data_IF_429713925927
#
_entry.id   IF_429713925927
#
_cell.length_a   1.000
_cell.length_b   1.000
_cell.length_c   1.000
_cell.angle_alpha   90.00
_cell.angle_beta   90.00
_cell.angle_gamma   90.00
#
_symmetry.space_group_name_H-M   'P 1'
#
loop_
_entity.id
_entity.type
_entity.pdbx_description
1 polymer ?
#
# COMPACT_ATOMS: atom_id res chain seq x y z
N UNK A 1 -2.10 -0.39 -5.63
CA UNK A 1 -1.14 -1.36 -4.48
C UNK A 1 0.28 -0.76 -5.13
N UNK A 2 0.71 -1.54 -6.37
CA UNK A 2 1.98 -1.86 -6.92
C UNK A 2 2.61 0.18 -7.09
N UNK A 3 1.67 0.90 -7.43
CA UNK A 3 2.50 2.30 -7.48
C UNK A 3 2.61 3.19 -6.47
N UNK A 4 2.30 2.63 -5.16
CA UNK A 4 2.82 3.17 -3.92
C UNK A 4 3.79 2.50 -3.36
N UNK A 5 4.40 1.44 -3.63
CA UNK A 5 5.31 0.89 -3.24
C UNK A 5 6.67 1.26 -4.18
N UNK A 6 6.68 1.49 -5.25
CA UNK A 6 7.45 1.55 -6.61
C UNK A 6 7.49 3.22 -5.95
N UNK A 7 6.89 4.12 -5.48
CA UNK A 7 7.27 5.26 -5.06
C UNK A 7 7.76 5.60 -3.69
N UNK A 8 7.38 4.88 -2.91
CA UNK A 8 8.19 4.43 -1.53
C UNK A 8 9.66 4.22 -1.48
N UNK A 9 9.86 2.97 -3.05
CA UNK A 9 11.39 3.07 -3.43
C UNK A 9 12.02 3.69 -4.01
N UNK A 10 11.35 4.88 -4.35
CA UNK A 10 11.98 6.01 -5.59
C UNK A 10 12.17 7.05 -4.63
N UNK A 11 11.71 7.16 -3.00
CA UNK A 11 11.93 8.00 -2.23
C UNK A 11 12.92 7.81 -1.60
N UNK A 12 13.71 6.58 -1.05
CA UNK A 12 14.22 6.14 -0.73
C UNK A 12 15.83 6.27 -1.39
N UNK A 13 15.84 6.01 -2.73
CA UNK A 13 16.68 6.67 -3.81
C UNK A 13 17.41 7.97 -3.85
N UNK A 14 16.79 8.49 -3.24
CA UNK A 14 16.69 10.44 -3.91
C UNK A 14 17.11 11.12 -2.37
N UNK A 15 18.08 12.03 -2.70
CA UNK A 15 18.47 12.66 -1.45
C UNK A 15 18.03 14.29 -1.92
N UNK A 16 17.36 14.62 -2.94
CA UNK A 16 16.95 15.93 -2.85
C UNK A 16 15.67 15.96 -2.36
N UNK A 17 15.27 17.01 -1.33
CA UNK A 17 14.06 17.18 -0.62
C UNK A 17 13.12 17.45 -1.06
N UNK A 18 12.99 18.79 -2.48
CA UNK A 18 12.33 18.93 -3.00
C UNK A 18 11.62 17.38 -4.01
N UNK A 19 12.35 16.74 -4.72
CA UNK A 19 11.58 15.44 -5.30
C UNK A 19 11.55 14.37 -4.20
N UNK A 20 11.91 14.63 -2.83
CA UNK A 20 11.44 13.67 -1.94
C UNK A 20 9.77 14.13 -1.81
N UNK A 21 9.49 15.44 -1.60
CA UNK A 21 8.27 16.00 -0.96
C UNK A 21 7.45 15.97 -2.16
N UNK A 22 7.72 16.08 -3.58
CA UNK A 22 6.97 16.08 -4.76
C UNK A 22 6.24 14.47 -4.60
N UNK A 23 7.19 13.36 -4.58
CA UNK A 23 7.40 12.09 -4.30
C UNK A 23 6.36 11.90 -3.14
N UNK A 24 6.37 12.08 -2.34
CA UNK A 24 5.25 12.14 -0.91
C UNK A 24 3.82 12.81 -1.25
N UNK A 25 4.01 14.09 -1.60
CA UNK A 25 2.55 14.25 -2.43
C UNK A 25 2.08 13.45 -3.03
N UNK A 26 2.41 13.06 -4.14
CA UNK A 26 1.72 11.86 -4.83
C UNK A 26 1.84 10.67 -4.85
N UNK A 27 2.34 10.18 -3.29
CA UNK A 27 1.89 9.30 -2.73
C UNK A 27 0.51 9.28 -2.00
N UNK A 28 0.41 10.42 -1.11
CA UNK A 28 -1.01 10.81 -0.83
C UNK A 28 -2.22 10.77 -1.56
N UNK A 29 -1.69 11.43 -2.87
CA UNK A 29 -3.04 11.54 -3.97
C UNK A 29 -3.28 10.19 -4.10
N UNK A 30 -2.03 9.05 -4.67
CA UNK A 30 -2.77 7.74 -4.72
C UNK A 30 -3.56 7.11 -3.94
N UNK A 31 -3.38 7.10 -2.42
CA UNK A 31 -3.92 6.67 -1.65
C UNK A 31 -5.11 7.27 -1.17
N UNK A 32 -5.53 8.43 -1.86
CA UNK A 32 -7.05 9.37 -1.64
C UNK A 32 -7.61 8.65 -2.99
N UNK A 33 -7.29 8.60 -3.61
CA UNK A 33 -7.95 7.59 -5.23
C UNK A 33 -8.36 6.19 -5.04
N UNK A 34 -7.12 5.33 -4.03
CA UNK A 34 -7.79 3.88 -3.37
C UNK A 34 -8.74 3.73 -2.82
N UNK A 35 -8.56 4.43 -1.62
CA UNK A 35 -9.93 5.00 -0.62
C UNK A 35 -10.96 5.08 -1.54
N UNK A 36 -10.99 6.09 -2.57
CA UNK A 36 -12.62 6.20 -2.93
C UNK A 36 -12.78 5.07 -3.89
N UNK A 37 -11.61 4.32 -4.26
CA UNK A 37 -12.07 2.84 -5.29
C UNK A 37 -12.64 1.97 -4.15
N UNK A 38 -12.11 1.57 -3.24
CA UNK A 38 -12.19 0.60 -2.29
C UNK A 38 -13.79 0.90 -1.33
N UNK A 39 -14.14 2.60 -1.42
CA UNK A 39 -15.44 2.69 -0.72
C UNK A 39 -16.49 2.30 -2.30
N UNK A 40 -16.08 2.75 -3.29
CA UNK A 40 -17.03 1.77 -4.30
C UNK A 40 -17.36 0.48 -4.35
N UNK A 41 -16.20 0.11 -4.21
CA UNK A 41 -16.21 -1.56 -4.45
C UNK A 41 -17.18 -2.02 -3.65
N UNK A 42 -16.54 -1.71 -1.84
CA UNK A 42 -17.46 -1.69 -0.53
C UNK A 42 -18.96 -2.17 -1.04
N UNK A 43 -19.34 -1.31 -1.51
CA UNK A 43 -20.52 -1.25 -1.66
C UNK A 43 -21.47 -2.18 -2.96
N UNK A 44 -20.83 -2.64 -3.58
CA UNK A 44 -21.01 -3.79 -4.82
C UNK A 44 -21.13 -5.08 -4.55
N UNK A 45 -20.36 -5.39 -3.03
CA UNK A 45 -19.95 -6.73 -2.06
C UNK A 45 -21.44 -7.43 -2.04
N UNK A 46 -21.57 -8.63 -2.45
CA UNK A 46 -23.10 -9.07 -2.17
C UNK A 46 -23.13 -10.47 -1.72
N UNK A 47 -21.31 -10.96 -1.41
CA UNK A 47 -21.21 -12.14 -1.21
C UNK A 47 -20.65 -12.27 0.26
N UNK A 48 -21.22 -12.86 1.30
CA UNK A 48 -20.43 -13.15 2.51
C UNK A 48 -19.10 -13.11 2.54
N UNK A 49 -18.70 -14.06 1.62
CA UNK A 49 -17.14 -14.55 1.20
C UNK A 49 -16.80 -13.54 1.06
N UNK A 50 -16.94 -12.55 -0.09
CA UNK A 50 -16.35 -11.58 -0.36
C UNK A 50 -16.24 -10.53 0.19
N UNK A 51 -17.00 -10.43 0.97
CA UNK A 51 -16.64 -9.19 2.40
C UNK A 51 -15.56 -9.47 3.17
N UNK A 52 -15.52 -11.33 3.64
CA UNK A 52 -14.18 -11.60 4.67
C UNK A 52 -13.12 -11.42 3.76
N UNK A 53 -12.77 -11.47 2.53
CA UNK A 53 -12.36 -11.48 1.81
C UNK A 53 -11.59 -9.94 1.88
N UNK A 54 -12.13 -9.10 1.35
CA UNK A 54 -12.34 -7.43 1.52
C UNK A 54 -11.93 -7.35 2.85
N UNK A 55 -12.70 -7.47 3.81
CA UNK A 55 -12.09 -7.09 5.12
C UNK A 55 -10.83 -7.46 5.40
N UNK A 56 -10.10 -8.97 4.96
CA UNK A 56 -9.18 -9.04 5.60
C UNK A 56 -7.86 -7.81 4.48
N UNK A 57 -7.98 -7.67 2.98
CA UNK A 57 -7.04 -7.03 2.34
C UNK A 57 -7.36 -5.60 2.92
N UNK A 58 -8.21 -4.77 3.48
CA UNK A 58 -8.42 -3.51 3.87
C UNK A 58 -7.50 -3.37 5.01
N UNK A 59 -7.45 -4.84 6.18
CA UNK A 59 -6.67 -4.79 7.44
C UNK A 59 -5.25 -4.84 7.13
N UNK A 60 -4.22 -5.82 5.63
CA UNK A 60 -3.71 -5.94 5.60
C UNK A 60 -3.09 -4.55 4.76
N UNK A 61 -3.84 -3.97 3.69
CA UNK A 61 -3.06 -2.41 3.88
C UNK A 61 -3.22 -1.54 4.47
N UNK A 62 -3.90 -1.19 5.82
CA UNK A 62 -3.77 -0.29 6.62
C UNK A 62 -2.33 -0.47 7.22
N UNK A 63 -2.08 -1.67 7.59
CA UNK A 63 -0.93 -2.33 8.10
C UNK A 63 0.38 -1.85 7.38
N UNK A 64 0.19 -2.23 6.16
CA UNK A 64 1.50 -1.86 5.17
C UNK A 64 1.36 -0.33 4.91
N UNK A 65 0.55 0.54 4.55
CA UNK A 65 0.24 2.54 4.71
C UNK A 65 0.90 2.80 6.25
N UNK A 66 0.66 1.50 7.37
CA UNK A 66 1.29 2.52 8.30
C UNK A 66 2.52 2.55 8.30
N UNK A 67 3.04 1.28 7.93
CA UNK A 67 5.01 1.30 7.60
C UNK A 67 5.38 2.07 6.27
N UNK A 68 4.59 2.18 5.23
CA UNK A 68 5.11 2.72 4.82
C UNK A 68 5.18 4.09 4.84
N UNK A 69 3.97 5.08 6.04
CA UNK A 69 4.14 6.19 6.88
C UNK A 69 5.60 6.34 7.25
N UNK A 70 5.83 5.44 8.14
CA UNK A 70 7.34 5.37 8.35
C UNK A 70 8.36 5.16 8.09
N UNK A 71 8.61 4.51 6.85
CA UNK A 71 9.42 4.64 5.71
C UNK A 71 9.69 6.04 4.77
N UNK A 72 8.92 7.13 4.44
CA UNK A 72 8.76 8.32 4.30
C UNK A 72 9.07 9.04 5.39
N UNK A 73 8.63 8.97 6.24
CA UNK A 73 9.50 9.85 7.53
C UNK A 73 10.53 9.64 7.83
N UNK A 74 11.34 8.28 7.91
CA UNK A 74 12.70 8.31 8.02
C UNK A 74 13.68 8.88 7.10
N UNK A 75 12.76 8.29 5.64
CA UNK A 75 13.71 8.88 4.49
C UNK A 75 13.54 10.38 4.43
N UNK A 76 12.55 11.07 4.98
CA UNK A 76 13.16 13.00 4.73
C UNK A 76 13.70 13.28 6.18
N UNK A 77 13.79 12.26 7.29
CA UNK A 77 14.89 12.58 8.41
C UNK A 77 16.45 11.95 7.78
N UNK A 78 16.59 12.05 6.54
CA UNK A 78 17.82 10.65 6.27
C UNK A 78 18.16 9.28 6.63
N UNK A 79 17.45 8.84 7.32
CA UNK A 79 17.09 7.95 8.26
C UNK A 79 17.36 6.39 7.46
N UNK A 80 17.90 6.57 6.15
CA UNK A 80 17.59 5.64 4.56
C UNK A 80 18.15 4.29 4.83
N UNK A 81 18.97 4.25 5.98
CA UNK A 81 19.38 2.51 6.09
C UNK A 81 18.24 1.78 7.00
N UNK A 82 18.24 2.38 7.91
CA UNK A 82 16.44 1.74 8.41
C UNK A 82 15.28 1.80 7.94
N UNK A 83 14.97 2.95 7.05
CA UNK A 83 13.71 2.65 6.42
C UNK A 83 14.35 1.58 5.18
N UNK A 84 15.30 1.38 4.49
CA UNK A 84 15.42 0.29 4.03
C UNK A 84 14.97 -1.20 4.82
N UNK A 85 15.54 -1.13 5.37
CA UNK A 85 15.34 -2.13 6.49
C UNK A 85 13.89 -2.84 7.06
N UNK A 86 13.29 -1.79 7.07
CA UNK A 86 11.67 -2.05 7.37
C UNK A 86 11.15 -1.90 5.81
N UNK A 87 11.47 -1.80 4.71
CA UNK A 87 10.96 -2.12 3.09
C UNK A 87 11.06 -3.27 2.68
N UNK A 88 12.45 -4.22 3.25
CA UNK A 88 12.78 -5.49 3.18
C UNK A 88 12.08 -6.60 3.93
N UNK A 89 11.64 -5.56 5.18
CA UNK A 89 11.67 -6.88 6.42
C UNK A 89 10.29 -6.55 6.20
N UNK A 90 9.07 -6.49 7.12
CA UNK A 90 7.47 -6.45 7.44
C UNK A 90 6.81 -6.09 6.29
N UNK A 91 7.14 -4.83 5.67
CA UNK A 91 6.50 -4.53 4.49
C UNK A 91 6.82 -5.50 3.08
N UNK A 92 7.81 -6.27 2.91
CA UNK A 92 7.87 -7.12 1.94
C UNK A 92 6.90 -8.14 2.03
N UNK A 93 6.69 -8.93 3.32
CA UNK A 93 5.53 -9.64 3.77
C UNK A 93 4.43 -9.41 3.71
N UNK A 94 3.84 -7.94 3.59
CA UNK A 94 2.71 -7.44 3.87
C UNK A 94 2.17 -7.19 2.19
N UNK A 95 3.50 -6.86 1.32
CA UNK A 95 3.38 -6.66 0.07
C UNK A 95 2.52 -8.02 -0.68
N UNK A 96 3.11 -9.16 -0.80
CA UNK A 96 3.09 -10.79 -0.56
C UNK A 96 2.04 -10.69 -0.56
N UNK A 97 0.78 -10.77 0.62
CA UNK A 97 0.13 -10.70 1.41
C UNK A 97 -1.19 -10.06 0.76
N UNK A 98 -0.90 -9.07 0.28
CA UNK A 98 -1.56 -8.12 -0.09
C UNK A 98 -2.18 -8.07 -1.47
N UNK A 99 -1.02 -8.99 -2.05
CA UNK A 99 -1.23 -9.29 -3.77
C UNK A 99 -2.39 -10.65 -3.97
N UNK A 100 -1.74 -11.43 -2.59
CA UNK A 100 -2.71 -12.94 -2.81
C UNK A 100 -3.97 -12.63 -2.16
N UNK A 101 -3.90 -11.76 -0.93
CA UNK A 101 -5.86 -11.49 -0.72
C UNK A 101 -6.59 -10.96 -1.97
N UNK A 102 -6.03 -9.85 -3.17
CA UNK A 102 -5.99 -9.19 -4.05
C UNK A 102 -6.58 -10.60 -5.38
N UNK A 103 -6.05 -11.29 -5.37
CA UNK A 103 -5.76 -12.32 -6.72
C UNK A 103 -6.57 -13.18 -6.03
N UNK A 104 -7.00 -13.52 -4.57
CA UNK A 104 -8.09 -14.50 -4.24
C UNK A 104 -9.89 -13.62 -4.31
N UNK A 105 -9.77 -12.02 -3.98
CA UNK A 105 -10.90 -11.77 -4.35
C UNK A 105 -11.56 -11.48 -6.46
N UNK A 106 -10.07 -10.93 -6.71
CA UNK A 106 -10.53 -11.34 -7.88
C UNK A 106 -10.74 -12.84 -8.95
N UNK A 107 -10.24 -14.26 -8.44
CA UNK A 107 -10.62 -14.97 -8.89
C UNK A 107 -12.09 -15.34 -7.99
N UNK A 108 -12.23 -15.12 -6.51
CA UNK A 108 -13.92 -14.91 -6.50
C UNK A 108 -14.96 -14.31 -7.53
N UNK A 109 -14.66 -12.90 -7.74
CA UNK A 109 -15.44 -12.64 -8.59
C UNK A 109 -15.30 -13.04 -10.25
N UNK A 110 -14.58 -13.52 -10.30
CA UNK A 110 -14.51 -13.96 -11.53
C UNK A 110 -15.46 -15.49 -12.01
N UNK A 111 -15.29 -16.16 -10.89
CA UNK A 111 -16.26 -17.59 -10.80
C UNK A 111 -17.91 -17.28 -10.34
N UNK A 112 -18.11 -16.18 -9.75
CA UNK A 112 -19.31 -16.04 -9.32
C UNK A 112 -20.16 -15.24 -10.45
#
# INVERSE_FOLDING_TARGET
MFRIRALTLRLLLNSDNAAQQQTHSRIEQIKGELGKEQQRYQALIALPEEQALFDRYLKLEQQYLSYQARVVQMALQGQTTEAVALVNGEMNQLADQLTTTLNELIALNNHH
#
